data_IF_399868532743
#
_entry.id   IF_399868532743
#
_cell.length_a   1.000
_cell.length_b   1.000
_cell.length_c   1.000
_cell.angle_alpha   90.00
_cell.angle_beta   90.00
_cell.angle_gamma   90.00
#
_symmetry.space_group_name_H-M   'P 1'
#
loop_
_entity.id
_entity.type
_entity.pdbx_description
1 polymer ?
#
# COMPACT_ATOMS: atom_id res chain seq x y z
N UNK A 1 13.79 -5.51 7.55
CA UNK A 1 13.47 -6.46 7.90
C UNK A 1 14.18 -6.24 9.30
N UNK A 2 14.49 -6.83 10.34
CA UNK A 2 13.97 -6.89 11.43
C UNK A 2 16.02 -5.81 12.08
N UNK A 3 16.59 -6.10 11.41
CA UNK A 3 18.03 -5.48 11.92
C UNK A 3 17.57 -3.67 11.60
N UNK A 4 16.71 -3.61 10.91
CA UNK A 4 16.45 -1.83 10.85
C UNK A 4 15.07 -1.69 12.09
N UNK A 5 14.60 -2.06 12.52
CA UNK A 5 13.29 -1.92 13.28
C UNK A 5 13.53 -0.68 14.30
N UNK A 6 14.88 -1.05 15.26
CA UNK A 6 15.07 0.12 16.31
C UNK A 6 15.62 1.85 15.42
N UNK A 7 15.71 1.47 14.40
CA UNK A 7 16.52 2.86 13.55
C UNK A 7 15.26 4.29 13.23
N UNK A 8 13.72 3.53 14.30
CA UNK A 8 12.51 4.52 13.40
C UNK A 8 12.84 6.10 14.08
N UNK A 9 12.64 5.64 15.73
CA UNK A 9 12.88 7.13 16.54
C UNK A 9 14.16 7.80 16.03
N UNK A 10 15.08 8.01 15.26
CA UNK A 10 16.31 8.43 14.92
C UNK A 10 15.90 8.87 13.62
N UNK A 11 15.15 8.06 12.88
CA UNK A 11 15.07 8.77 11.48
C UNK A 11 13.91 9.84 11.85
N UNK A 12 13.05 9.71 13.03
CA UNK A 12 11.86 10.45 13.35
C UNK A 12 12.47 11.99 13.75
N UNK A 13 13.57 11.68 14.36
CA UNK A 13 14.18 12.98 15.17
C UNK A 13 15.30 13.83 13.84
N UNK A 14 15.69 13.00 12.83
CA UNK A 14 16.29 13.60 12.21
C UNK A 14 15.09 14.21 11.03
N UNK A 15 14.18 13.74 11.16
CA UNK A 15 12.98 14.60 9.81
C UNK A 15 12.39 15.90 10.66
N UNK A 16 12.33 15.62 12.28
CA UNK A 16 11.41 16.43 13.08
C UNK A 16 12.94 17.62 12.89
N UNK A 17 14.28 17.37 13.17
CA UNK A 17 15.48 18.85 13.25
C UNK A 17 15.05 19.31 11.73
N UNK A 18 15.04 18.67 10.86
CA UNK A 18 14.66 19.46 9.27
C UNK A 18 13.32 20.24 9.47
N UNK A 19 12.11 20.08 9.95
CA UNK A 19 10.99 20.61 9.92
C UNK A 19 11.18 21.57 10.51
N UNK A 20 11.73 21.52 12.19
CA UNK A 20 11.99 22.94 13.18
C UNK A 20 13.49 23.80 12.23
N UNK A 21 13.83 23.32 11.43
CA UNK A 21 14.75 24.40 10.80
C UNK A 21 14.06 24.98 9.55
N UNK A 22 12.79 24.65 9.51
CA UNK A 22 11.69 25.44 8.50
C UNK A 22 11.56 24.70 7.14
N UNK A 23 11.82 23.83 7.30
CA UNK A 23 11.89 22.94 5.69
C UNK A 23 10.22 21.96 5.74
N UNK A 24 9.81 22.23 4.72
CA UNK A 24 8.45 21.67 4.69
C UNK A 24 8.53 20.37 4.28
N UNK A 25 8.85 19.49 5.09
CA UNK A 25 9.46 17.65 4.50
C UNK A 25 7.46 17.54 5.13
N UNK A 26 6.81 16.53 3.91
CA UNK A 26 5.61 15.88 4.90
C UNK A 26 5.53 14.14 4.56
N UNK A 27 4.97 13.36 5.51
CA UNK A 27 5.46 11.71 4.57
C UNK A 27 3.70 10.81 4.98
N UNK A 28 3.65 9.90 4.86
CA UNK A 28 2.45 9.06 4.62
C UNK A 28 2.94 7.78 5.05
N UNK A 29 1.85 7.09 5.35
CA UNK A 29 2.05 5.17 6.02
C UNK A 29 0.91 4.49 6.04
N UNK A 30 0.90 3.53 5.38
CA UNK A 30 -0.25 2.78 5.34
C UNK A 30 0.03 1.84 6.84
N UNK A 31 -1.44 1.42 7.39
CA UNK A 31 -1.31 0.90 8.46
C UNK A 31 -1.07 -0.14 8.77
N UNK A 32 -0.03 -1.11 8.27
CA UNK A 32 -0.01 -2.63 8.13
C UNK A 32 1.33 -2.90 8.02
N UNK A 33 2.09 -4.01 9.10
CA UNK A 33 3.36 -4.70 9.58
C UNK A 33 3.94 -5.46 7.44
N UNK A 34 3.40 -5.02 6.81
CA UNK A 34 4.15 -5.65 5.26
C UNK A 34 4.00 -4.64 4.58
N UNK A 35 4.72 -4.55 3.22
CA UNK A 35 4.92 -3.97 2.51
C UNK A 35 4.47 -4.90 1.41
N UNK A 36 4.09 -4.40 -0.10
CA UNK A 36 3.56 -5.05 -1.31
C UNK A 36 4.50 -4.68 -2.30
N UNK A 37 5.05 -5.09 -3.47
CA UNK A 37 5.47 -4.93 -4.62
C UNK A 37 5.76 -6.51 -5.60
N UNK A 38 6.37 -5.87 -6.59
CA UNK A 38 7.48 -7.53 -7.18
C UNK A 38 8.57 -7.95 -6.29
N UNK A 39 8.27 -9.16 -6.81
CA UNK A 39 9.19 -10.40 -5.95
C UNK A 39 11.01 -9.84 -6.95
N UNK A 40 10.64 -9.55 -8.02
CA UNK A 40 11.88 -8.94 -8.51
C UNK A 40 12.53 -7.93 -8.06
N UNK A 41 11.72 -6.87 -6.67
CA UNK A 41 12.40 -6.36 -6.10
C UNK A 41 13.40 -6.97 -4.97
N UNK A 42 13.68 -8.44 -5.43
CA UNK A 42 14.47 -9.18 -4.34
C UNK A 42 15.87 -9.25 -5.37
N UNK A 43 16.31 -8.71 -6.27
CA UNK A 43 16.87 -8.91 -6.68
C UNK A 43 18.13 -7.48 -6.80
N UNK A 44 19.58 -7.46 -7.24
CA UNK A 44 20.74 -6.24 -7.22
C UNK A 44 19.49 -5.29 -8.20
N UNK A 45 19.53 -3.73 -8.27
CA UNK A 45 18.95 -3.20 -8.68
C UNK A 45 19.72 -2.91 -10.20
N UNK A 46 21.04 -3.27 -11.00
CA UNK A 46 21.39 -3.57 -11.78
C UNK A 46 20.96 -4.44 -12.49
N UNK A 47 20.34 -5.52 -11.75
CA UNK A 47 19.26 -6.44 -12.83
C UNK A 47 18.26 -5.71 -13.82
N UNK A 48 17.38 -4.87 -12.82
CA UNK A 48 16.12 -4.01 -13.88
C UNK A 48 16.40 -3.33 -14.34
N UNK A 49 18.03 -2.42 -14.36
CA UNK A 49 18.41 -1.41 -14.97
C UNK A 49 17.66 -1.66 -16.73
N UNK A 50 17.35 -0.63 -17.20
CA UNK A 50 16.62 -0.93 -18.47
C UNK A 50 15.34 -1.33 -18.31
N UNK A 51 14.85 -1.64 -17.53
CA UNK A 51 13.53 -2.05 -17.43
C UNK A 51 13.41 -3.79 -17.20
N UNK A 52 12.35 -4.30 -17.20
CA UNK A 52 11.61 -5.97 -17.13
C UNK A 52 12.24 -6.15 -17.94
N UNK A 53 12.27 -5.99 -19.55
CA UNK A 53 12.69 -7.09 -20.66
C UNK A 53 14.25 -6.82 -20.57
N UNK A 54 14.92 -6.09 -19.94
CA UNK A 54 16.43 -6.37 -19.75
C UNK A 54 16.36 -7.22 -18.26
N UNK A 55 15.65 -6.81 -17.51
CA UNK A 55 16.08 -7.78 -16.49
C UNK A 55 15.26 -9.81 -17.02
N UNK A 56 14.79 -9.94 -17.97
CA UNK A 56 14.53 -10.83 -18.18
C UNK A 56 15.64 -11.60 -18.59
N UNK A 57 15.89 -10.88 -19.82
CA UNK A 57 17.20 -11.02 -20.86
C UNK A 57 18.30 -11.43 -19.79
N UNK A 58 18.79 -10.58 -18.59
CA UNK A 58 19.51 -11.18 -18.19
C UNK A 58 19.39 -11.79 -17.24
N UNK A 59 18.23 -12.65 -16.47
CA UNK A 59 17.84 -13.55 -15.94
C UNK A 59 17.99 -15.06 -16.83
N UNK A 60 17.96 -15.00 -18.34
CA UNK A 60 18.31 -16.19 -19.13
C UNK A 60 19.38 -15.85 -19.80
N UNK A 61 20.39 -15.19 -19.20
CA UNK A 61 21.78 -15.00 -19.54
C UNK A 61 22.71 -16.49 -18.37
N UNK A 62 23.18 -17.43 -18.71
CA UNK A 62 23.70 -18.02 -17.31
C UNK A 62 24.27 -17.49 -16.84
N UNK A 63 25.70 -16.57 -16.98
CA UNK A 63 26.70 -15.64 -16.25
C UNK A 63 26.13 -14.76 -15.26
N UNK A 64 24.96 -13.73 -15.79
CA UNK A 64 24.44 -12.91 -15.35
C UNK A 64 23.29 -13.67 -13.97
N UNK A 65 22.41 -14.60 -14.68
CA UNK A 65 21.86 -15.29 -14.02
C UNK A 65 22.64 -15.79 -12.36
N UNK A 66 23.52 -16.21 -12.74
CA UNK A 66 24.33 -17.00 -11.42
C UNK A 66 24.85 -15.54 -10.51
N UNK A 67 25.42 -14.19 -11.04
CA UNK A 67 25.38 -12.99 -10.56
C UNK A 67 24.27 -12.57 -9.87
N UNK A 68 23.21 -12.89 -10.16
CA UNK A 68 21.79 -12.46 -9.68
C UNK A 68 21.39 -13.17 -8.38
N UNK A 69 21.66 -14.09 -8.77
CA UNK A 69 21.83 -15.22 -7.25
C UNK A 69 22.89 -15.45 -6.39
N UNK A 70 23.96 -14.97 -6.41
CA UNK A 70 24.48 -14.03 -5.36
C UNK A 70 24.43 -13.14 -4.82
N UNK A 71 23.69 -11.97 -5.69
CA UNK A 71 23.91 -10.53 -5.22
C UNK A 71 22.58 -10.42 -4.61
N UNK A 72 21.43 -11.63 -4.79
CA UNK A 72 19.79 -11.23 -4.12
C UNK A 72 19.90 -11.50 -2.72
N UNK A 73 18.95 -10.65 -2.23
CA UNK A 73 18.43 -10.39 -1.13
C UNK A 73 17.46 -11.32 -0.78
N UNK A 74 17.69 -12.72 -0.39
CA UNK A 74 16.84 -13.68 -0.06
C UNK A 74 16.58 -13.83 1.53
N UNK A 75 16.94 -13.18 2.36
CA UNK A 75 16.54 -12.81 3.40
C UNK A 75 14.57 -12.90 3.68
N UNK A 76 14.93 -13.81 5.16
CA UNK A 76 13.37 -15.00 4.97
C UNK A 76 12.16 -14.87 4.47
N UNK A 77 12.77 -15.71 3.52
CA UNK A 77 12.02 -16.24 2.40
C UNK A 77 10.31 -16.95 2.97
N UNK A 78 10.23 -17.61 4.08
CA UNK A 78 8.99 -17.43 4.73
C UNK A 78 7.91 -16.25 5.01
N UNK A 79 8.35 -14.88 4.76
CA UNK A 79 8.08 -14.00 5.05
C UNK A 79 7.71 -13.61 3.89
N UNK A 80 8.02 -13.90 2.90
CA UNK A 80 7.64 -13.67 1.08
C UNK A 80 5.90 -14.32 0.49
N UNK A 81 5.28 -13.40 0.65
CA UNK A 81 4.05 -13.93 0.25
C UNK A 81 3.60 -14.05 -1.07
N UNK A 82 3.66 -14.67 -1.82
CA UNK A 82 3.09 -14.55 -3.30
C UNK A 82 1.41 -14.15 -3.53
N UNK A 83 1.28 -13.49 -3.68
CA UNK A 83 -0.05 -12.97 -4.42
C UNK A 83 -0.60 -12.30 -5.55
N UNK A 84 0.06 -12.13 -6.71
CA UNK A 84 0.03 -12.05 -8.33
C UNK A 84 0.82 -12.72 -8.90
N UNK A 85 -0.22 -13.49 -10.22
CA UNK A 85 0.48 -13.75 -11.17
C UNK A 85 -0.16 -13.47 -12.58
N UNK A 86 0.54 -13.18 -13.48
CA UNK A 86 0.43 -12.65 -14.73
C UNK A 86 -0.28 -14.12 -15.54
N UNK A 87 0.61 -15.21 -15.34
CA UNK A 87 0.63 -16.55 -16.14
C UNK A 87 -1.09 -17.35 -15.35
N UNK A 88 -1.96 -17.66 -15.80
CA UNK A 88 -2.68 -19.06 -15.38
C UNK A 88 -2.42 -19.91 -14.45
N UNK A 89 -1.15 -20.28 -15.22
CA UNK A 89 -0.14 -21.50 -14.77
C UNK A 89 0.35 -21.62 -13.57
N UNK A 90 0.79 -20.44 -13.32
CA UNK A 90 1.14 -19.78 -11.43
C UNK A 90 0.38 -19.74 -10.54
N UNK A 91 -1.42 -19.53 -10.94
CA UNK A 91 -1.63 -18.80 -10.22
C UNK A 91 -2.01 -19.63 -8.74
N UNK A 92 -2.12 -21.33 -9.08
CA UNK A 92 -2.28 -22.09 -8.10
C UNK A 92 -1.14 -21.98 -6.65
N UNK A 93 -0.38 -21.02 -6.98
CA UNK A 93 0.78 -20.61 -5.78
C UNK A 93 0.74 -19.14 -5.15
N UNK A 94 -0.53 -18.70 -5.64
CA UNK A 94 -1.11 -17.70 -4.85
C UNK A 94 -1.57 -17.91 -3.15
N UNK A 95 -0.98 -16.94 -2.58
CA UNK A 95 -1.17 -17.77 -0.99
C UNK A 95 0.29 -18.49 -1.05
N UNK A 96 1.36 -18.83 -0.98
CA UNK A 96 2.10 -20.11 -0.69
C UNK A 96 3.24 -18.79 -0.68
N UNK A 97 4.29 -19.40 0.56
CA UNK A 97 5.37 -18.59 0.47
C UNK A 97 6.40 -18.73 -0.33
N UNK A 98 7.49 -18.04 -0.47
CA UNK A 98 8.47 -18.56 -1.29
C UNK A 98 9.07 -19.37 -1.18
N UNK A 99 9.49 -19.76 0.20
CA UNK A 99 10.04 -20.82 0.78
C UNK A 99 9.75 -22.28 0.74
N UNK A 100 7.97 -21.93 0.46
CA UNK A 100 7.60 -23.11 0.67
C UNK A 100 7.71 -23.62 -1.18
N UNK A 101 7.62 -22.80 -1.96
CA UNK A 101 7.39 -22.91 -3.45
C UNK A 101 8.82 -23.32 -3.43
N UNK A 102 10.10 -22.88 -3.21
CA UNK A 102 11.69 -23.18 -3.01
C UNK A 102 11.83 -24.96 -2.93
N UNK A 103 10.86 -24.73 -1.15
CA UNK A 103 11.25 -26.26 -0.89
C UNK A 103 10.93 -26.96 -1.86
N UNK A 104 9.29 -27.18 -2.73
CA UNK A 104 8.47 -27.85 -2.86
C UNK A 104 9.09 -28.22 -4.63
N UNK A 105 9.85 -27.53 -5.31
CA UNK A 105 10.66 -27.32 -6.19
C UNK A 105 12.11 -28.06 -5.85
N UNK A 106 12.80 -28.17 -5.01
CA UNK A 106 14.00 -28.57 -4.56
C UNK A 106 15.27 -27.73 -5.07
N UNK A 107 15.07 -26.51 -5.25
CA UNK A 107 16.03 -25.50 -5.55
C UNK A 107 16.18 -24.30 -4.48
N UNK A 108 16.97 -23.30 -4.28
CA UNK A 108 17.40 -22.15 -3.67
C UNK A 108 16.08 -20.59 -3.89
N UNK A 109 16.02 -20.02 -2.37
CA UNK A 109 14.71 -19.19 -2.83
C UNK A 109 14.99 -18.30 -3.82
N UNK A 110 16.64 -18.03 -3.90
CA UNK A 110 16.62 -17.17 -4.98
C UNK A 110 16.76 -18.17 -6.41
N UNK A 111 16.67 -19.27 -6.54
CA UNK A 111 16.95 -19.73 -8.33
C UNK A 111 14.96 -19.61 -7.90
N UNK A 112 14.39 -20.35 -7.12
CA UNK A 112 12.99 -20.35 -7.11
C UNK A 112 12.05 -18.86 -7.89
N UNK A 113 12.51 -17.60 -6.93
CA UNK A 113 12.10 -16.50 -7.28
C UNK A 113 12.83 -16.08 -9.04
N UNK A 114 13.85 -15.99 -9.36
CA UNK A 114 14.18 -16.31 -10.82
C UNK A 114 13.16 -17.02 -11.71
N UNK A 115 13.17 -18.45 -11.43
CA UNK A 115 12.15 -18.78 -12.37
C UNK A 115 10.62 -18.75 -12.07
N UNK A 116 10.00 -18.25 -11.31
CA UNK A 116 9.04 -17.26 -11.09
C UNK A 116 8.93 -16.34 -11.82
N UNK A 117 9.64 -15.37 -11.96
CA UNK A 117 9.89 -14.40 -13.09
C UNK A 117 9.57 -14.47 -14.36
N UNK A 118 10.64 -15.88 -14.47
CA UNK A 118 11.16 -15.85 -15.92
C UNK A 118 9.90 -16.26 -16.50
N UNK A 119 9.12 -17.46 -15.92
CA UNK A 119 7.56 -18.06 -16.40
C UNK A 119 6.73 -17.58 -16.46
N UNK A 120 6.24 -16.61 -15.20
CA UNK A 120 5.65 -15.70 -15.27
C UNK A 120 5.62 -14.83 -16.15
N UNK A 121 6.62 -14.11 -16.62
CA UNK A 121 6.56 -13.05 -17.69
C UNK A 121 6.33 -12.02 -17.14
N UNK A 122 6.40 -11.94 -15.69
CA UNK A 122 6.21 -10.27 -14.62
C UNK A 122 6.83 -10.44 -13.56
N UNK A 123 6.92 -9.09 -12.39
CA UNK A 123 7.31 -8.77 -11.45
C UNK A 123 6.74 -9.53 -9.97
N UNK A 124 5.95 -10.56 -10.87
CA UNK A 124 5.23 -11.22 -9.72
C UNK A 124 5.11 -10.74 -8.22
N UNK A 125 3.49 -10.61 -7.98
CA UNK A 125 2.96 -9.85 -7.05
C UNK A 125 3.39 -10.68 -5.36
N UNK A 126 3.95 -9.94 -4.88
CA UNK A 126 4.09 -10.48 -3.54
C UNK A 126 4.32 -9.30 -2.40
N UNK A 127 3.52 -10.29 -1.39
CA UNK A 127 3.97 -9.22 0.05
C UNK A 127 5.45 -9.95 0.80
N UNK A 128 6.09 -8.63 1.11
CA UNK A 128 6.80 -8.84 2.65
C UNK A 128 6.56 -8.55 4.05
N UNK A 129 6.50 -9.85 4.65
CA UNK A 129 6.40 -9.05 6.21
C UNK A 129 7.96 -9.21 7.09
N UNK A 130 8.10 -7.54 6.92
CA UNK A 130 9.27 -7.31 7.18
C UNK A 130 9.67 -5.96 7.70
N UNK A 131 8.47 -5.06 8.86
CA UNK A 131 8.06 -4.51 9.15
C UNK A 131 7.65 -4.54 10.57
N UNK A 132 7.44 -3.82 11.58
CA UNK A 132 7.58 -4.22 12.97
C UNK A 132 6.19 -3.12 13.20
N UNK A 133 4.79 -4.13 13.93
CA UNK A 133 3.46 -3.09 14.25
C UNK A 133 4.14 -1.68 14.72
N UNK A 134 4.74 -1.92 15.73
CA UNK A 134 5.19 -0.66 16.46
C UNK A 134 6.00 0.68 15.52
N UNK A 135 6.57 0.25 14.64
CA UNK A 135 6.91 1.08 13.83
C UNK A 135 5.79 2.06 13.41
N UNK A 136 4.86 0.97 13.22
CA UNK A 136 3.43 1.20 12.14
C UNK A 136 2.70 2.21 13.44
N UNK A 137 2.08 2.42 14.77
CA UNK A 137 2.23 2.60 15.85
C UNK A 137 2.95 4.24 16.20
N UNK A 138 4.20 3.94 15.98
CA UNK A 138 4.92 5.41 16.28
C UNK A 138 4.78 6.48 15.26
N UNK A 139 4.46 5.90 13.92
CA UNK A 139 4.10 6.41 12.76
C UNK A 139 2.32 7.03 13.03
N UNK A 140 1.53 6.11 13.35
CA UNK A 140 0.46 6.85 14.24
C UNK A 140 0.33 7.75 14.96
N UNK A 141 1.50 8.00 15.72
CA UNK A 141 1.76 8.98 16.84
C UNK A 141 2.13 10.37 16.63
N UNK A 142 2.98 10.02 15.34
CA UNK A 142 3.30 11.33 14.61
C UNK A 142 2.64 12.16 13.93
N UNK A 143 2.42 13.80 14.56
CA UNK A 143 1.38 14.39 14.00
C UNK A 143 0.94 15.03 12.62
N UNK A 144 2.17 15.40 12.08
CA UNK A 144 2.52 15.43 10.57
C UNK A 144 2.51 13.70 9.55
N UNK A 145 2.60 13.05 9.90
CA UNK A 145 2.17 11.73 8.66
C UNK A 145 0.67 11.68 8.84
N UNK A 146 0.27 11.81 7.97
CA UNK A 146 -0.52 11.42 6.73
C UNK A 146 -0.88 9.48 6.53
N UNK A 147 -1.96 9.77 5.85
CA UNK A 147 -2.40 8.16 5.56
C UNK A 147 -2.54 8.20 3.81
N UNK A 148 -1.85 6.85 3.70
CA UNK A 148 -1.95 6.39 2.05
C UNK A 148 -2.20 5.05 1.73
N UNK A 149 -3.07 4.72 1.13
CA UNK A 149 -3.31 3.05 1.70
C UNK A 149 -2.29 2.15 1.03
N UNK A 150 -1.20 2.72 -0.41
CA UNK A 150 -0.23 2.28 -1.35
C UNK A 150 -1.24 1.13 -1.82
N UNK A 151 -2.49 0.97 -1.92
CA UNK A 151 -3.18 0.01 -2.28
C UNK A 151 -3.56 0.20 -3.53
N UNK A 152 -3.90 -0.67 -4.88
CA UNK A 152 -4.37 -0.89 -6.38
C UNK A 152 -5.36 -0.81 -5.79
N UNK A 153 -6.38 -0.26 -6.43
CA UNK A 153 -8.06 0.33 -6.95
C UNK A 153 -8.51 -1.14 -7.61
N UNK A 154 -9.17 -2.24 -6.86
CA UNK A 154 -10.09 -3.42 -7.46
C UNK A 154 -11.24 -3.02 -6.57
N UNK A 155 -12.00 -3.75 -7.26
CA UNK A 155 -13.71 -3.74 -7.47
C UNK A 155 -13.53 -5.74 -6.78
N UNK A 156 -14.27 -6.11 -5.71
CA UNK A 156 -14.39 -7.56 -4.96
C UNK A 156 -14.95 -8.28 -6.74
N UNK A 157 -16.29 -7.81 -7.48
CA UNK A 157 -16.31 -8.38 -8.83
C UNK A 157 -14.97 -8.54 -10.09
N UNK A 158 -13.97 -7.70 -9.87
CA UNK A 158 -12.91 -7.85 -11.07
C UNK A 158 -11.83 -8.37 -10.24
N UNK A 159 -11.82 -9.15 -9.20
CA UNK A 159 -10.56 -9.68 -8.09
C UNK A 159 -10.97 -11.36 -8.40
N UNK A 160 -11.58 -12.06 -9.29
CA UNK A 160 -11.75 -13.29 -9.31
C UNK A 160 -11.81 -13.86 -10.51
N UNK A 161 -10.31 -15.01 -10.78
CA UNK A 161 -9.68 -15.88 -9.82
C UNK A 161 -8.33 -15.17 -10.11
N UNK A 162 -7.73 -13.75 -10.56
CA UNK A 162 -5.88 -13.76 -11.27
C UNK A 162 -5.21 -13.57 -10.32
N UNK A 163 -5.38 -12.94 -8.95
CA UNK A 163 -4.73 -12.54 -8.17
C UNK A 163 -5.26 -12.14 -6.88
N UNK A 164 -4.62 -12.37 -5.95
CA UNK A 164 -4.81 -11.75 -4.61
C UNK A 164 -4.30 -10.61 -4.21
N UNK A 165 -4.06 -9.83 -3.48
CA UNK A 165 -3.48 -8.44 -3.26
C UNK A 165 -3.21 -7.96 -1.55
N UNK A 166 -2.07 -7.34 -1.20
CA UNK A 166 -2.42 -6.56 -0.18
C UNK A 166 -3.42 -6.24 0.72
N UNK A 167 -4.35 -6.48 2.07
CA UNK A 167 -5.65 -6.05 2.63
C UNK A 167 -5.75 -4.36 2.76
N UNK A 168 -4.66 -3.33 2.36
CA UNK A 168 -4.55 -2.41 2.56
C UNK A 168 -5.04 -1.65 1.46
N UNK A 169 -5.47 -2.39 0.12
CA UNK A 169 -6.52 -2.43 -0.38
C UNK A 169 -7.85 -1.70 -0.12
N UNK A 170 -8.13 -2.64 1.24
CA UNK A 170 -9.93 -2.52 1.12
C UNK A 170 -9.94 -2.03 2.50
N UNK A 171 -8.58 -2.31 3.53
CA UNK A 171 -8.80 -1.50 4.65
C UNK A 171 -8.32 -0.76 5.10
N UNK A 172 -7.50 0.22 4.88
CA UNK A 172 -6.38 0.88 5.38
C UNK A 172 -7.19 1.79 6.34
N UNK A 173 -7.65 2.33 5.64
CA UNK A 173 -8.45 3.74 6.49
C UNK A 173 -9.56 3.31 7.70
N UNK A 174 -10.18 1.76 7.40
CA UNK A 174 -10.83 1.38 8.58
C UNK A 174 -10.36 0.66 9.50
N UNK A 175 -9.07 0.24 9.51
CA UNK A 175 -7.69 0.01 10.28
C UNK A 175 -7.18 0.79 11.24
N UNK A 176 -7.35 2.10 10.46
CA UNK A 176 -6.89 3.41 11.36
C UNK A 176 -8.07 3.96 12.25
N UNK A 177 -9.25 3.81 11.82
CA UNK A 177 -10.12 4.30 12.81
C UNK A 177 -10.52 3.28 13.69
N UNK A 178 -10.48 1.57 13.38
CA UNK A 178 -11.08 0.75 14.40
C UNK A 178 -10.20 0.40 15.30
N UNK A 179 -8.72 -0.01 14.60
CA UNK A 179 -7.64 -0.54 15.51
C UNK A 179 -6.91 0.56 16.22
N UNK A 180 -6.54 1.31 15.24
CA UNK A 180 -5.56 2.40 16.12
C UNK A 180 -6.31 3.30 17.05
N UNK A 181 -7.14 4.19 16.65
CA UNK A 181 -8.08 5.39 16.77
C UNK A 181 -8.85 4.36 18.48
N UNK A 182 -9.64 3.64 18.00
CA UNK A 182 -11.19 3.27 18.76
C UNK A 182 -10.64 1.77 19.44
N UNK A 183 -9.79 1.07 19.29
CA UNK A 183 -9.30 -0.17 19.79
C UNK A 183 -8.28 0.16 21.21
N UNK A 184 -6.87 0.73 20.04
CA UNK A 184 -5.74 0.82 20.89
C UNK A 184 -5.48 2.57 21.41
N UNK A 185 -6.48 3.46 21.57
CA UNK A 185 -6.30 4.55 21.68
C UNK A 185 -5.19 5.72 21.37
N UNK A 186 -4.73 5.72 20.59
CA UNK A 186 -2.97 5.79 19.87
C UNK A 186 -3.53 7.33 19.77
N UNK A 187 -4.78 8.01 19.24
CA UNK A 187 -4.49 9.43 18.96
C UNK A 187 -6.05 9.28 19.16
N UNK A 188 -6.72 10.39 18.76
CA UNK A 188 -8.32 10.93 19.19
C UNK A 188 -8.99 10.94 17.64
N UNK A 189 -10.32 10.82 17.45
CA UNK A 189 -10.77 10.58 16.34
C UNK A 189 -10.48 11.38 15.65
N UNK A 190 -10.76 13.07 16.10
CA UNK A 190 -10.62 14.43 15.14
C UNK A 190 -8.80 14.24 14.47
N UNK A 191 -8.35 13.74 15.29
CA UNK A 191 -6.92 13.65 14.47
C UNK A 191 -6.46 12.99 13.45
N UNK A 192 -7.40 11.80 13.92
CA UNK A 192 -7.25 10.75 12.71
C UNK A 192 -8.36 11.22 11.61
N UNK A 193 -9.30 11.94 11.65
CA UNK A 193 -9.85 12.73 10.55
C UNK A 193 -9.02 14.00 9.96
N UNK A 194 -8.76 14.48 10.49
CA UNK A 194 -7.62 15.45 9.94
C UNK A 194 -6.46 14.83 9.14
N UNK A 195 -6.22 13.92 10.07
CA UNK A 195 -5.03 13.46 9.16
C UNK A 195 -5.64 12.32 7.90
N UNK A 196 -6.87 12.05 7.95
CA UNK A 196 -7.09 11.51 6.44
C UNK A 196 -7.60 12.84 5.51
N UNK A 197 -7.40 13.96 6.18
CA UNK A 197 -8.70 14.93 5.23
C UNK A 197 -7.78 16.17 5.49
N UNK A 198 -7.72 17.30 5.71
CA UNK A 198 -6.98 18.53 5.83
C UNK A 198 -5.67 18.73 5.69
N UNK A 199 -5.04 17.71 6.29
CA UNK A 199 -3.50 17.63 6.07
C UNK A 199 -3.21 16.97 4.91
N UNK A 200 -3.80 15.78 4.30
CA UNK A 200 -3.25 15.32 2.74
C UNK A 200 -3.64 16.43 1.67
N UNK A 201 -5.00 16.93 2.41
CA UNK A 201 -5.19 18.22 1.37
C UNK A 201 -4.70 19.57 1.35
N UNK A 202 -4.11 19.82 2.50
CA UNK A 202 -2.60 20.69 2.53
C UNK A 202 -1.68 20.65 2.31
N UNK A 203 -0.99 19.24 2.12
CA UNK A 203 0.35 18.75 1.71
C UNK A 203 0.23 18.87 0.22
N UNK A 204 -0.57 18.44 -0.16
CA UNK A 204 -0.95 18.20 -1.64
C UNK A 204 -1.24 19.99 -2.27
N UNK A 205 -1.45 20.50 -2.01
CA UNK A 205 -2.33 22.10 -2.10
C UNK A 205 -3.66 21.75 -2.81
N UNK A 206 -4.65 21.09 -2.37
CA UNK A 206 -5.91 20.51 -2.65
C UNK A 206 -7.07 22.05 -2.56
N UNK A 207 -6.91 22.71 -3.67
CA UNK A 207 -8.00 23.98 -3.23
C UNK A 207 -9.75 23.24 -2.99
N UNK A 208 -9.94 24.31 -1.72
CA UNK A 208 -11.33 23.78 -1.08
C UNK A 208 -11.71 22.31 -0.68
N UNK A 209 -10.91 21.40 -0.59
CA UNK A 209 -11.01 20.07 0.19
C UNK A 209 -10.46 19.91 1.14
N UNK A 210 -11.01 19.08 1.58
CA UNK A 210 -10.34 18.01 3.11
C UNK A 210 -11.06 18.79 4.21
N UNK A 211 -12.10 19.90 4.42
CA UNK A 211 -12.65 20.32 5.18
C UNK A 211 -14.15 20.52 5.03
N UNK A 212 -14.86 20.45 5.99
CA UNK A 212 -16.55 20.75 5.66
C UNK A 212 -16.30 21.89 6.18
N UNK A 213 -16.40 23.28 5.09
CA UNK A 213 -16.82 24.41 5.47
C UNK A 213 -17.77 25.36 4.41
N UNK A 214 -18.83 26.24 4.22
CA UNK A 214 -19.25 26.75 3.17
C UNK A 214 -18.54 27.06 2.39
N UNK A 215 -18.67 26.55 1.01
CA UNK A 215 -18.12 27.38 -0.65
C UNK A 215 -17.13 25.83 -0.50
N UNK A 216 -16.74 24.66 -0.15
CA UNK A 216 -15.91 23.90 -0.22
C UNK A 216 -16.43 22.11 -0.99
N UNK A 217 -15.92 21.81 -1.51
CA UNK A 217 -16.18 20.71 -2.43
C UNK A 217 -17.00 20.22 -1.55
N UNK A 218 -18.05 19.38 -1.54
CA UNK A 218 -19.01 18.21 -0.79
C UNK A 218 -18.64 17.16 -0.50
N UNK A 219 -17.23 16.80 -0.35
CA UNK A 219 -16.58 15.46 -0.19
C UNK A 219 -16.77 14.57 1.17
N UNK A 220 -17.54 14.21 1.55
CA UNK A 220 -17.93 13.65 2.66
C UNK A 220 -18.16 12.30 3.30
N UNK A 221 -17.77 12.01 4.58
CA UNK A 221 -17.82 10.43 4.58
C UNK A 221 -18.90 10.10 5.75
N UNK A 222 -19.61 9.49 6.01
CA UNK A 222 -20.19 8.99 6.90
C UNK A 222 -20.35 7.83 7.63
N UNK A 223 -19.77 7.53 8.83
CA UNK A 223 -19.51 6.59 9.46
C UNK A 223 -19.70 6.45 10.76
N UNK A 224 -20.29 4.98 11.02
CA UNK A 224 -19.98 4.63 12.64
C UNK A 224 -18.42 4.23 13.15
N UNK A 225 -18.52 4.96 14.25
CA UNK A 225 -17.26 4.87 15.07
C UNK A 225 -17.10 3.91 15.85
N UNK A 226 -18.01 3.18 16.03
CA UNK A 226 -18.50 2.08 17.04
C UNK A 226 -17.90 0.97 16.33
N UNK A 227 -18.63 1.20 14.92
CA UNK A 227 -18.65 -0.13 13.90
C UNK A 227 -17.62 -0.28 12.88
N UNK A 228 -16.95 0.74 12.47
CA UNK A 228 -15.53 0.67 11.44
C UNK A 228 -14.59 -0.62 11.81
N UNK A 229 -14.18 -0.88 10.69
CA UNK A 229 -13.17 -1.89 10.85
C UNK A 229 -13.18 -2.42 9.39
N UNK A 230 -12.02 -3.34 9.21
CA UNK A 230 -11.24 -3.96 8.09
C UNK A 230 -11.87 -5.20 8.38
N UNK A 231 -11.93 -5.70 7.03
CA UNK A 231 -12.12 -7.13 6.89
C UNK A 231 -11.31 -7.85 5.85
N UNK A 232 -10.72 -7.24 5.37
CA UNK A 232 -9.84 -7.62 4.41
C UNK A 232 -8.48 -8.62 5.41
N UNK A 233 -8.10 -9.57 5.28
CA UNK A 233 -6.89 -10.28 5.67
C UNK A 233 -6.04 -10.49 4.33
N UNK A 234 -4.38 -10.98 5.31
CA UNK A 234 -3.84 -11.44 3.78
C UNK A 234 -4.13 -13.21 3.32
N UNK A 235 -4.93 -13.69 3.67
CA UNK A 235 -5.49 -14.72 2.84
C UNK A 235 -6.64 -14.48 2.48
N UNK A 236 -7.38 -13.52 2.86
CA UNK A 236 -9.12 -13.28 2.21
C UNK A 236 -8.94 -11.49 2.14
N UNK A 237 -8.19 -11.07 1.34
CA UNK A 237 -7.75 -9.81 0.69
C UNK A 237 -8.89 -8.82 0.11
N UNK A 238 -9.76 -9.37 -0.37
CA UNK A 238 -11.20 -9.04 -1.69
C UNK A 238 -12.12 -8.72 -0.47
N UNK A 239 -12.15 -7.95 0.31
CA UNK A 239 -13.41 -7.79 1.91
C UNK A 239 -13.14 -6.28 2.18
N UNK A 240 -14.25 -6.04 1.50
CA UNK A 240 -14.86 -4.35 1.95
C UNK A 240 -14.86 -3.95 3.07
N UNK A 241 -14.43 -2.74 3.74
CA UNK A 241 -14.83 -2.53 5.26
C UNK A 241 -16.24 -2.37 5.43
N UNK A 242 -16.30 -2.41 6.40
CA UNK A 242 -17.98 -2.13 7.48
C UNK A 242 -17.80 -0.71 8.59
N UNK A 243 -19.02 -0.50 8.58
CA UNK A 243 -19.17 0.26 8.88
C UNK A 243 -19.26 1.80 8.40
N UNK A 244 -19.03 2.26 7.46
CA UNK A 244 -19.40 2.87 6.26
C UNK A 244 -20.64 2.95 5.60
N UNK A 245 -21.16 4.40 6.02
CA UNK A 245 -22.58 4.53 5.65
C UNK A 245 -23.11 5.09 4.50
N UNK A 246 -22.17 6.13 4.09
CA UNK A 246 -22.15 7.14 3.22
C UNK A 246 -20.96 7.67 2.58
N UNK A 247 -20.97 7.74 1.02
CA UNK A 247 -19.62 8.70 0.58
C UNK A 247 -20.28 9.35 -0.04
N UNK A 248 -20.16 11.00 -0.39
CA UNK A 248 -20.62 11.88 -0.98
C UNK A 248 -19.18 12.29 -1.74
N UNK A 249 -19.11 12.59 -3.20
CA UNK A 249 -17.94 12.84 -3.87
C UNK A 249 -18.81 14.07 -5.17
N UNK A 250 -18.11 15.14 -4.81
CA UNK A 250 -18.48 16.18 -5.06
C UNK A 250 -20.25 16.78 -5.37
N UNK A 251 -20.95 16.18 -3.87
CA UNK A 251 -21.99 16.47 -3.93
C UNK A 251 -23.13 15.36 -4.24
N UNK A 252 -22.37 14.23 -4.92
CA UNK A 252 -23.19 13.40 -5.41
C UNK A 252 -22.75 12.15 -4.75
N UNK A 253 -23.64 11.16 -3.85
CA UNK A 253 -23.70 9.82 -3.39
C UNK A 253 -23.21 8.62 -4.08
N UNK A 254 -22.32 8.56 -3.94
CA UNK A 254 -21.48 7.28 -4.46
C UNK A 254 -21.35 6.06 -3.54
N UNK A 255 -21.97 6.34 -1.97
CA UNK A 255 -21.99 4.70 -1.41
C UNK A 255 -23.55 5.70 -0.88
N UNK A 256 -24.32 4.68 -0.67
CA UNK A 256 -25.78 5.37 0.15
C UNK A 256 -26.21 4.17 0.93
N UNK A 257 -26.17 4.30 2.18
CA UNK A 257 -26.67 3.25 2.82
C UNK A 257 -26.16 1.73 2.99
N UNK A 258 -24.64 2.05 2.73
CA UNK A 258 -23.68 0.88 2.52
C UNK A 258 -23.76 0.10 1.21
N UNK A 259 -24.17 1.02 0.43
CA UNK A 259 -24.21 0.23 -0.78
C UNK A 259 -23.80 1.24 -2.26
N UNK A 260 -22.91 0.82 -3.22
CA UNK A 260 -22.25 1.34 -3.82
C UNK A 260 -23.18 1.45 -5.08
N UNK A 261 -23.13 3.03 -5.34
CA UNK A 261 -23.86 3.81 -6.41
C UNK A 261 -23.18 3.48 -7.81
N UNK A 262 -24.01 3.80 -9.26
CA UNK A 262 -23.35 3.80 -10.22
C UNK A 262 -22.30 5.31 -10.54
N UNK A 263 -22.89 6.07 -9.84
CA UNK A 263 -22.32 7.39 -9.74
C UNK A 263 -21.20 7.42 -9.92
N UNK A 264 -20.33 8.09 -11.13
CA UNK A 264 -18.70 8.82 -10.72
C UNK A 264 -18.61 10.42 -11.30
N UNK A 265 -19.21 11.15 -9.85
CA UNK A 265 -18.78 12.78 -10.01
C UNK A 265 -17.40 12.85 -10.05
N UNK A 266 -16.49 11.89 -9.94
CA UNK A 266 -15.15 12.11 -9.51
C UNK A 266 -14.56 13.58 -10.54
N UNK A 267 -13.45 14.71 -10.12
CA UNK A 267 -13.30 15.07 -11.50
C UNK A 267 -11.51 15.43 -11.13
N UNK A 268 -10.92 15.74 -11.97
CA UNK A 268 -9.76 15.32 -12.07
C UNK A 268 -8.99 17.32 -11.07
N UNK A 269 -8.18 16.61 -10.47
CA UNK A 269 -8.10 17.79 -9.59
C UNK A 269 -6.47 18.47 -9.57
N UNK A 270 -6.50 19.74 -10.19
CA UNK A 270 -5.26 20.39 -10.43
C UNK A 270 -4.45 21.29 -9.14
N UNK A 271 -3.26 20.38 -9.34
CA UNK A 271 -2.12 21.59 -8.44
C UNK A 271 -1.47 22.47 -9.08
N UNK A 272 -1.01 23.02 -8.22
CA UNK A 272 -0.21 24.36 -8.34
C UNK A 272 0.57 24.80 -9.68
N UNK A 273 0.53 23.40 -10.13
CA UNK A 273 1.89 23.23 -11.57
C UNK A 273 0.71 23.49 -12.50
N UNK A 274 -0.81 23.53 -12.51
CA UNK A 274 -1.40 23.40 -13.81
C UNK A 274 -1.44 24.68 -14.11
N UNK A 275 -1.55 24.73 -15.33
CA UNK A 275 -1.50 26.36 -16.23
C UNK A 275 -2.82 26.89 -16.23
N UNK A 276 -3.74 27.56 -15.85
CA UNK A 276 -4.90 27.68 -15.68
C UNK A 276 -5.34 28.33 -17.73
N UNK A 277 -6.33 27.93 -17.65
CA UNK A 277 -6.65 28.31 -19.38
C UNK A 277 -6.66 29.93 -19.33
N UNK A 278 -6.20 30.54 -20.44
CA UNK A 278 -6.49 32.10 -20.43
C UNK A 278 -7.59 32.20 -20.68
N UNK A 279 -8.11 33.47 -19.50
CA UNK A 279 -9.70 33.91 -19.32
C UNK A 279 -10.04 34.17 -21.17
#
# INVERSE_FOLDING_TARGET
GADNWGKFDALLAKIDSARNAGLRITADMYTYPASSTGLSSRFPTWAEAGGFDSLLARLRDPAARARIEAESDMRNPAGVLLVGFRSPLLRPLVGSTLEKVARDRGVAPAVAAMDLVVEDGSRVGAVFFSMAEDNVRNAVRTPWVSFGSDGGAWTIADSVPANATHPRAYGNFARLLGKYVREERLIPLEEAVHRLSALPAANLHLRRRGRLLPGYFADIVVFDPAAIAERATYERPHQYAVGVRHVVVNGTATLRDGEVTAARPGRVVRGPGARQPAP
#
